data_IF_538605505756
#
_entry.id   IF_538605505756
#
_cell.length_a   1.000
_cell.length_b   1.000
_cell.length_c   1.000
_cell.angle_alpha   90.00
_cell.angle_beta   90.00
_cell.angle_gamma   90.00
#
_symmetry.space_group_name_H-M   'P 1'
#
loop_
_entity.id
_entity.type
_entity.pdbx_description
1 polymer ?
#
# COMPACT_ATOMS: atom_id res chain seq x y z
N UNK A 1 -20.62 2.98 7.51
CA UNK A 1 -21.02 3.70 8.60
C UNK A 1 -22.23 5.46 7.86
N UNK A 2 -22.81 5.66 9.36
CA UNK A 2 -24.46 7.05 9.92
C UNK A 2 -24.91 5.89 10.55
N UNK A 3 -26.25 7.14 10.59
CA UNK A 3 -27.25 6.41 11.97
C UNK A 3 -27.26 4.66 11.84
N UNK A 4 -27.45 4.67 12.58
CA UNK A 4 -28.11 2.96 13.11
C UNK A 4 -29.25 2.15 12.92
N UNK A 5 -30.33 3.17 13.19
CA UNK A 5 -31.48 3.02 12.59
C UNK A 5 -31.73 2.77 11.32
N UNK A 6 -30.89 3.84 10.57
CA UNK A 6 -31.16 3.98 8.84
C UNK A 6 -30.26 2.62 8.61
N UNK A 7 -29.20 2.18 8.65
CA UNK A 7 -28.30 1.45 8.98
C UNK A 7 -29.63 0.19 8.51
N UNK A 8 -30.20 -0.32 9.80
CA UNK A 8 -30.67 -1.34 10.04
C UNK A 8 -31.74 -1.48 8.91
N UNK A 9 -32.76 -0.42 8.66
CA UNK A 9 -33.65 -0.45 7.59
C UNK A 9 -33.28 -0.31 6.10
N UNK A 10 -31.94 -0.16 5.58
CA UNK A 10 -31.02 -0.17 4.56
C UNK A 10 -30.59 -1.26 4.27
N UNK A 11 -29.96 -2.10 5.21
CA UNK A 11 -29.42 -3.30 5.24
C UNK A 11 -29.56 -4.36 4.28
N UNK A 12 -30.63 -4.63 4.07
CA UNK A 12 -31.25 -5.85 3.33
C UNK A 12 -30.80 -5.20 1.55
N UNK A 13 -31.34 -3.70 1.36
CA UNK A 13 -30.98 -3.36 -0.13
C UNK A 13 -29.44 -3.54 0.11
N UNK A 14 -28.77 -2.87 0.54
CA UNK A 14 -27.14 -2.93 0.86
C UNK A 14 -26.92 -4.63 0.81
N UNK A 15 -27.14 -5.70 1.37
CA UNK A 15 -26.67 -7.05 0.90
C UNK A 15 -26.94 -7.28 -0.50
N UNK A 16 -27.89 -6.73 -1.09
CA UNK A 16 -27.21 -7.15 -2.61
C UNK A 16 -26.33 -6.30 -3.32
N UNK A 17 -25.72 -5.85 -2.89
CA UNK A 17 -24.27 -5.47 -3.54
C UNK A 17 -22.68 -5.97 -2.18
N UNK A 18 -22.95 -7.27 -1.39
CA UNK A 18 -22.23 -7.77 -1.16
C UNK A 18 -22.26 -7.73 0.60
N UNK A 19 -21.44 -8.24 1.20
CA UNK A 19 -21.51 -8.39 2.43
C UNK A 19 -21.20 -7.01 3.43
N UNK A 20 -22.48 -6.28 4.45
CA UNK A 20 -22.67 -4.97 4.71
C UNK A 20 -22.31 -5.65 6.23
N UNK A 21 -21.42 -4.66 7.17
CA UNK A 21 -20.75 -4.25 8.45
C UNK A 21 -20.95 -2.81 8.31
N UNK A 22 -21.59 -2.96 10.02
CA UNK A 22 -21.83 -1.70 10.28
C UNK A 22 -20.51 -1.26 11.16
N UNK A 23 -19.81 0.09 10.62
CA UNK A 23 -18.37 0.56 11.17
C UNK A 23 -18.61 1.29 12.17
N UNK A 24 -19.60 1.98 12.40
CA UNK A 24 -20.21 2.87 13.54
C UNK A 24 -20.31 4.29 12.91
N UNK A 25 -20.51 5.77 13.09
CA UNK A 25 -21.21 6.43 12.96
C UNK A 25 -20.73 7.33 11.65
N UNK A 26 -21.49 8.51 10.89
CA UNK A 26 -20.92 8.97 9.76
C UNK A 26 -19.55 9.44 10.08
N UNK A 27 -19.06 8.94 8.44
CA UNK A 27 -17.41 9.25 8.06
C UNK A 27 -16.49 7.53 8.71
N UNK A 28 -17.41 6.79 9.67
CA UNK A 28 -16.61 5.25 9.93
C UNK A 28 -16.46 4.52 8.95
N UNK A 29 -17.50 4.57 7.71
CA UNK A 29 -16.62 3.59 6.79
C UNK A 29 -15.56 4.52 5.65
N UNK A 30 -15.53 5.80 5.71
CA UNK A 30 -14.80 6.13 4.88
C UNK A 30 -12.94 5.86 5.88
N UNK A 31 -13.44 5.94 6.76
CA UNK A 31 -11.88 5.45 8.04
C UNK A 31 -11.78 4.30 7.52
N UNK A 32 -12.79 3.31 7.65
CA UNK A 32 -12.35 1.35 7.19
C UNK A 32 -11.75 1.62 6.07
N UNK A 33 -11.99 2.49 4.92
CA UNK A 33 -11.56 2.58 3.45
C UNK A 33 -10.19 3.01 3.50
N UNK A 34 -10.30 3.49 4.28
CA UNK A 34 -8.89 4.21 4.50
C UNK A 34 -7.50 3.45 5.23
N UNK A 35 -8.16 2.57 6.24
CA UNK A 35 -7.78 1.50 7.00
C UNK A 35 -7.05 0.30 6.21
N UNK A 36 -8.00 0.18 5.15
CA UNK A 36 -7.98 -0.89 4.35
C UNK A 36 -6.62 -0.56 2.96
N UNK A 37 -6.79 0.63 2.98
CA UNK A 37 -5.79 1.01 1.53
C UNK A 37 -4.47 1.00 2.18
N UNK A 38 -4.47 2.00 3.69
CA UNK A 38 -3.00 1.37 4.58
C UNK A 38 -2.39 0.15 4.23
N UNK A 39 -3.24 -1.10 4.95
CA UNK A 39 -3.11 -2.28 4.81
C UNK A 39 -2.34 -2.69 3.67
N UNK A 40 -2.79 -2.49 2.06
CA UNK A 40 -2.73 -2.65 0.93
C UNK A 40 -1.48 -2.04 0.68
N UNK A 41 -1.35 -0.78 0.73
CA UNK A 41 -0.12 -0.11 0.17
C UNK A 41 1.05 0.01 1.06
N UNK A 42 1.04 -0.49 2.58
CA UNK A 42 2.09 -0.95 2.99
C UNK A 42 2.51 -2.63 2.81
N UNK A 43 1.49 -3.58 2.61
CA UNK A 43 1.99 -5.04 2.84
C UNK A 43 2.49 -5.45 1.05
N UNK A 44 2.35 -4.29 -0.35
CA UNK A 44 2.77 -4.23 -1.30
C UNK A 44 4.49 -3.83 -1.02
N UNK A 45 4.64 -2.83 -0.28
CA UNK A 45 5.77 -2.70 -0.17
C UNK A 45 6.48 -3.72 0.86
N UNK A 46 6.12 -4.11 1.85
CA UNK A 46 6.71 -5.49 2.30
C UNK A 46 7.23 -6.64 1.41
N UNK A 47 5.65 -7.55 0.87
CA UNK A 47 6.11 -8.50 -0.42
C UNK A 47 7.19 -8.08 -1.61
N UNK A 48 7.45 -7.21 -1.80
CA UNK A 48 8.39 -6.18 -2.78
C UNK A 48 9.52 -6.51 -1.86
N UNK A 49 9.67 -6.05 -0.48
CA UNK A 49 11.20 -6.14 0.16
C UNK A 49 11.55 -7.53 0.10
N UNK A 50 10.24 -8.39 0.68
CA UNK A 50 10.50 -10.06 0.67
C UNK A 50 11.05 -10.71 -0.21
N UNK A 51 10.57 -10.07 -1.25
CA UNK A 51 11.22 -10.86 -2.95
C UNK A 51 12.52 -10.63 -3.33
N UNK A 52 12.81 -9.07 -3.39
CA UNK A 52 13.98 -8.96 -3.60
C UNK A 52 15.13 -9.48 -2.23
N UNK A 53 14.71 -9.71 -1.12
CA UNK A 53 15.57 -10.14 -0.06
C UNK A 53 16.24 -11.69 -0.52
N UNK A 54 14.89 -12.52 -0.77
CA UNK A 54 14.95 -13.72 -1.68
C UNK A 54 15.82 -13.74 -2.72
N UNK A 55 15.24 -13.18 -4.10
CA UNK A 55 16.51 -13.09 -4.61
C UNK A 55 18.14 -12.48 -4.36
N UNK A 56 18.22 -11.86 -3.80
CA UNK A 56 19.33 -11.47 -3.11
C UNK A 56 20.19 -12.06 -2.31
N UNK A 57 19.53 -13.68 -1.70
CA UNK A 57 20.20 -14.46 -0.74
C UNK A 57 20.16 -15.47 -1.87
N UNK A 58 20.01 -15.79 -2.99
CA UNK A 58 20.35 -16.86 -3.62
C UNK A 58 19.31 -17.94 -3.55
N UNK A 59 18.13 -17.40 -2.94
CA UNK A 59 16.81 -18.35 -3.25
C UNK A 59 16.34 -17.81 -4.48
N UNK A 60 14.77 -18.95 -4.96
CA UNK A 60 14.08 -18.28 -5.88
C UNK A 60 12.79 -17.59 -5.90
N UNK A 61 12.42 -16.56 -5.94
CA UNK A 61 11.29 -15.57 -5.21
C UNK A 61 9.77 -16.10 -5.67
N UNK A 62 10.15 -16.96 -6.77
CA UNK A 62 8.81 -17.75 -7.11
C UNK A 62 8.59 -19.30 -5.96
N UNK A 63 9.78 -20.11 -5.87
CA UNK A 63 9.78 -21.24 -4.64
C UNK A 63 9.18 -20.35 -3.35
N UNK A 64 9.71 -19.15 -2.96
CA UNK A 64 9.57 -18.52 -1.46
C UNK A 64 8.07 -18.09 -1.33
N UNK A 65 7.47 -16.97 -2.53
CA UNK A 65 6.44 -17.34 -2.45
C UNK A 65 5.45 -18.12 -2.32
N UNK A 66 5.62 -18.83 -3.05
CA UNK A 66 4.80 -20.42 -2.73
C UNK A 66 4.84 -21.21 -1.57
N UNK A 67 5.69 -20.85 -0.86
CA UNK A 67 6.19 -21.53 0.54
C UNK A 67 5.18 -20.61 1.58
N UNK A 68 5.58 -19.92 1.50
CA UNK A 68 5.08 -18.61 2.62
C UNK A 68 3.47 -18.28 2.22
N UNK A 69 2.56 -18.46 1.33
CA UNK A 69 1.45 -17.89 0.97
C UNK A 69 0.58 -18.68 1.76
N UNK A 70 0.54 -19.71 2.52
CA UNK A 70 -0.13 -20.34 3.80
C UNK A 70 0.23 -20.32 4.59
N UNK A 71 0.81 -19.49 5.29
CA UNK A 71 1.44 -19.19 6.05
C UNK A 71 0.49 -17.97 6.74
N UNK A 72 1.10 -17.60 7.95
CA UNK A 72 0.69 -15.81 8.48
C UNK A 72 1.24 -15.38 7.70
N UNK A 73 2.26 -14.46 6.44
CA UNK A 73 2.16 -14.04 5.54
C UNK A 73 1.69 -14.06 4.18
N UNK A 74 0.41 -14.95 4.38
CA UNK A 74 -0.21 -15.13 3.14
C UNK A 74 -1.35 -13.93 3.40
N UNK A 75 -2.09 -13.59 2.26
CA UNK A 75 -2.98 -12.41 1.45
C UNK A 75 -2.99 -12.58 0.46
N UNK A 76 -4.20 -11.84 0.17
CA UNK A 76 -4.39 -11.41 -1.31
C UNK A 76 -3.46 -10.70 -2.24
N UNK A 77 -3.06 -9.86 -1.31
CA UNK A 77 -1.74 -8.90 -1.96
C UNK A 77 -0.57 -9.57 -2.39
N UNK A 78 -0.15 -10.71 -1.44
CA UNK A 78 1.06 -11.47 -1.84
C UNK A 78 0.73 -12.38 -2.75
N UNK A 79 -0.79 -12.87 -3.08
CA UNK A 79 -0.79 -14.15 -3.94
C UNK A 79 -1.13 -12.81 -5.35
N UNK A 80 -1.71 -11.58 -5.87
CA UNK A 80 -1.81 -11.62 -6.55
C UNK A 80 -0.86 -10.32 -7.02
N UNK A 81 -0.30 -9.37 -6.43
CA UNK A 81 0.77 -8.68 -6.84
C UNK A 81 1.63 -9.45 -6.12
N UNK A 82 2.29 -10.34 -5.74
CA UNK A 82 3.05 -10.65 -5.47
C UNK A 82 3.16 -11.66 -6.88
N UNK A 83 2.84 -12.23 -7.38
CA UNK A 83 2.74 -12.72 -8.69
C UNK A 83 2.70 -11.34 -10.25
N UNK A 84 2.01 -10.37 -9.97
CA UNK A 84 2.55 -9.27 -10.96
C UNK A 84 4.09 -8.95 -11.15
N UNK A 85 4.22 -8.87 -9.23
CA UNK A 85 6.15 -8.68 -9.32
C UNK A 85 6.56 -9.37 -9.95
N UNK A 86 6.67 -11.13 -10.00
CA UNK A 86 7.65 -12.08 -10.78
C UNK A 86 7.52 -12.43 -11.71
N UNK A 87 6.45 -11.54 -12.38
CA UNK A 87 5.97 -11.70 -14.01
C UNK A 87 6.22 -10.85 -15.00
N UNK A 88 6.80 -9.87 -13.99
CA UNK A 88 6.91 -7.99 -14.26
C UNK A 88 5.62 -7.48 -14.68
N UNK A 89 4.64 -7.90 -14.14
CA UNK A 89 3.09 -7.46 -15.25
C UNK A 89 2.70 -6.47 -14.13
N UNK A 90 3.24 -5.08 -14.76
CA UNK A 90 2.43 -3.43 -13.78
C UNK A 90 1.28 -2.72 -14.81
N UNK A 91 0.53 -3.66 -15.53
CA UNK A 91 -0.32 -3.35 -16.41
C UNK A 91 -1.60 -3.14 -15.64
N UNK A 92 -2.18 -1.96 -15.19
CA UNK A 92 -2.90 -1.32 -13.77
C UNK A 92 -4.27 -1.95 -13.94
N UNK A 93 -4.27 -2.79 -12.61
CA UNK A 93 -5.08 -2.83 -11.94
C UNK A 93 -5.73 -1.73 -10.81
N UNK A 94 -4.60 -0.95 -10.37
CA UNK A 94 -4.77 -0.15 -9.39
C UNK A 94 -3.48 1.00 -9.55
N UNK A 95 -3.73 1.76 -10.44
CA UNK A 95 -2.69 2.74 -10.21
C UNK A 95 -1.66 3.36 -9.21
N UNK A 96 -0.18 3.82 -9.58
CA UNK A 96 0.25 4.48 -8.65
C UNK A 96 0.03 5.78 -7.80
N UNK A 97 -0.31 6.29 -8.74
CA UNK A 97 -1.12 7.64 -9.34
C UNK A 97 -2.22 7.18 -7.72
N UNK A 98 -3.25 6.66 -8.26
CA UNK A 98 -4.61 6.30 -6.94
C UNK A 98 -3.56 5.83 -5.52
N UNK A 99 -3.27 5.09 -5.47
CA UNK A 99 -2.48 4.73 -4.34
C UNK A 99 -2.04 5.72 -3.52
N UNK A 100 -1.23 6.72 -4.53
CA UNK A 100 -0.49 8.07 -3.34
C UNK A 100 -1.52 8.59 -3.11
N UNK A 101 -2.33 9.29 -3.99
CA UNK A 101 -3.29 9.66 -3.35
C UNK A 101 -4.27 9.42 -2.16
N UNK A 102 -4.48 7.79 -2.12
CA UNK A 102 -5.16 7.06 -0.71
C UNK A 102 -4.19 7.25 0.32
N UNK A 103 -2.83 7.21 0.21
CA UNK A 103 -1.85 7.43 1.20
C UNK A 103 -1.80 9.07 1.82
N UNK A 104 -1.73 9.46 0.84
CA UNK A 104 -1.94 11.24 1.57
C UNK A 104 -3.27 11.81 2.26
N UNK A 105 -4.28 10.93 1.81
CA UNK A 105 -5.86 11.03 2.36
C UNK A 105 -5.86 10.37 4.02
N UNK A 106 -4.79 8.78 4.04
CA UNK A 106 -4.72 8.27 5.51
C UNK A 106 -3.40 9.11 6.10
N UNK A 107 -2.83 10.21 5.86
CA UNK A 107 -1.98 10.97 6.62
C UNK A 107 -2.81 11.86 7.28
N UNK A 108 -3.65 12.74 6.14
CA UNK A 108 -4.47 14.07 6.53
C UNK A 108 -5.28 13.43 7.56
N UNK A 109 -5.90 12.26 7.67
CA UNK A 109 -6.88 12.12 8.56
C UNK A 109 -6.05 11.15 9.55
N UNK A 110 -4.69 10.86 9.60
CA UNK A 110 -4.18 10.82 10.83
C UNK A 110 -3.94 11.94 11.66
N UNK A 111 -3.58 13.12 11.12
CA UNK A 111 -3.37 14.63 11.68
C UNK A 111 -4.04 14.69 12.11
N UNK A 112 -5.66 15.24 11.56
CA UNK A 112 -7.01 15.28 12.14
C UNK A 112 -7.03 14.63 13.81
N UNK A 113 -6.96 13.64 13.71
CA UNK A 113 -6.73 12.75 14.78
C UNK A 113 -5.70 12.85 15.51
N UNK A 114 -4.80 13.38 15.17
CA UNK A 114 -3.53 13.56 16.29
C UNK A 114 -2.99 12.47 16.71
N UNK A 115 -2.47 11.52 15.33
CA UNK A 115 -1.99 10.22 15.62
C UNK A 115 -0.85 10.63 14.45
N UNK A 116 0.25 9.90 14.58
CA UNK A 116 1.38 9.26 13.90
C UNK A 116 0.84 7.81 13.28
N UNK A 117 1.50 7.73 12.20
CA UNK A 117 1.31 6.42 11.45
C UNK A 117 2.88 6.26 10.52
N UNK A 118 3.91 5.77 11.25
CA UNK A 118 5.51 5.88 10.52
C UNK A 118 5.35 5.09 9.21
N UNK A 119 4.77 3.94 9.39
CA UNK A 119 4.88 2.92 8.39
C UNK A 119 4.22 3.51 7.39
N UNK A 120 2.60 4.23 7.31
CA UNK A 120 2.31 4.75 6.03
C UNK A 120 2.67 5.87 5.62
N UNK A 121 3.56 6.67 6.37
CA UNK A 121 4.22 7.97 5.92
C UNK A 121 5.40 7.50 5.06
N UNK A 122 6.05 6.00 5.04
CA UNK A 122 7.29 6.04 4.59
C UNK A 122 6.53 5.29 3.44
N UNK A 123 5.97 4.63 2.99
CA UNK A 123 5.01 4.02 2.08
C UNK A 123 4.51 5.00 0.99
N UNK A 124 4.03 6.46 1.73
CA UNK A 124 3.48 7.67 1.05
C UNK A 124 4.48 8.30 -0.02
N UNK A 125 5.76 8.59 0.81
CA UNK A 125 7.19 9.23 0.56
C UNK A 125 7.71 7.74 -0.57
N UNK A 126 7.36 6.61 -0.84
CA UNK A 126 7.77 6.11 -2.00
C UNK A 126 7.09 5.88 -3.02
N UNK A 127 5.88 5.91 -2.77
CA UNK A 127 4.80 6.33 -3.99
C UNK A 127 4.93 7.56 -4.42
N UNK A 128 5.48 8.83 -3.61
CA UNK A 128 5.46 9.96 -4.56
C UNK A 128 7.14 9.81 -5.15
N UNK A 129 7.78 9.65 -5.25
CA UNK A 129 8.93 9.34 -5.59
C UNK A 129 8.93 8.47 -6.83
N UNK A 130 8.00 7.35 -7.22
CA UNK A 130 7.56 6.47 -8.08
C UNK A 130 7.07 7.14 -9.49
N UNK A 131 5.83 7.91 -8.76
CA UNK A 131 5.07 8.87 -9.39
C UNK A 131 6.06 10.39 -10.29
N UNK A 132 6.67 10.45 -9.39
CA UNK A 132 7.72 11.37 -9.96
C UNK A 132 8.76 10.98 -11.14
N UNK A 133 8.53 9.58 -10.89
CA UNK A 133 9.39 8.93 -12.20
C UNK A 133 8.75 8.76 -13.08
N UNK A 134 7.71 9.34 -13.02
CA UNK A 134 6.61 8.92 -14.90
C UNK A 134 5.68 7.75 -14.41
N UNK A 135 6.26 7.05 -13.52
CA UNK A 135 5.61 5.78 -13.52
C UNK A 135 3.72 5.59 -12.68
N UNK A 136 3.37 6.94 -13.08
CA UNK A 136 2.00 7.22 -12.25
C UNK A 136 1.39 6.01 -12.49
N UNK A 137 0.84 6.11 -13.92
CA UNK A 137 0.11 5.29 -14.29
C UNK A 137 0.05 3.81 -14.65
N UNK A 138 1.32 2.77 -14.02
CA UNK A 138 1.36 1.71 -14.07
C UNK A 138 0.97 1.15 -12.53
N UNK A 139 0.57 -0.03 -12.47
CA UNK A 139 0.27 -0.93 -11.22
C UNK A 139 0.66 -0.50 -10.23
N UNK A 140 -0.14 -0.08 -8.79
CA UNK A 140 1.03 0.05 -7.26
C UNK A 140 1.91 -0.84 -7.00
N UNK A 141 1.69 -2.79 -7.58
CA UNK A 141 3.01 -3.13 -7.38
C UNK A 141 4.37 -2.78 -8.07
N UNK A 142 4.20 -2.22 -9.19
CA UNK A 142 5.43 -1.23 -9.75
C UNK A 142 6.08 -0.94 -8.47
N UNK A 143 6.05 -0.23 -7.12
CA UNK A 143 6.43 0.14 -6.14
C UNK A 143 8.18 -0.97 -5.73
N UNK A 144 7.86 -2.48 -6.09
CA UNK A 144 8.81 -3.22 -6.24
C UNK A 144 9.99 -2.39 -7.09
N UNK A 145 9.89 -1.79 -8.27
CA UNK A 145 10.66 -1.53 -9.27
C UNK A 145 11.85 -0.58 -8.79
N UNK A 146 11.13 0.75 -7.59
CA UNK A 146 11.83 1.90 -6.85
C UNK A 146 12.62 0.65 -5.88
N UNK A 147 11.80 -0.11 -4.90
CA UNK A 147 12.25 -0.77 -4.16
C UNK A 147 13.91 -1.29 -4.34
N UNK A 148 13.90 -2.17 -5.62
CA UNK A 148 14.83 -3.13 -6.39
C UNK A 148 16.11 -1.98 -6.57
N UNK A 149 15.65 -0.87 -7.08
CA UNK A 149 16.53 0.21 -7.71
C UNK A 149 17.69 0.90 -6.44
N UNK A 150 17.00 0.72 -4.81
CA UNK A 150 17.27 1.82 -3.67
C UNK A 150 18.23 0.60 -2.86
N UNK A 151 17.93 -1.19 -3.74
CA UNK A 151 18.82 -1.84 -2.69
C UNK A 151 20.49 -1.94 -3.74
N UNK A 152 20.62 -1.25 -5.07
CA UNK A 152 21.46 -1.22 -5.62
C UNK A 152 22.52 0.22 -5.27
N UNK A 153 21.82 1.18 -5.22
CA UNK A 153 22.10 2.61 -4.51
C UNK A 153 21.21 2.76 -2.95
N UNK A 154 22.09 2.16 -2.09
CA UNK A 154 21.78 2.63 -0.69
C UNK A 154 21.78 4.37 -0.82
N UNK A 155 21.07 4.77 0.23
CA UNK A 155 20.63 6.44 -0.53
C UNK A 155 21.51 7.06 -0.17
N UNK A 156 22.63 7.63 -1.51
CA UNK A 156 23.77 8.53 -0.89
C UNK A 156 22.82 10.32 -0.33
N UNK A 157 23.60 10.34 0.57
CA UNK A 157 22.85 11.32 1.43
C UNK A 157 22.83 12.72 0.74
N UNK A 158 23.57 13.02 -0.66
CA UNK A 158 22.95 13.88 -1.91
C UNK A 158 22.43 13.50 -3.23
N UNK A 159 21.74 12.53 -2.86
CA UNK A 159 21.16 11.78 -3.58
C UNK A 159 19.79 12.73 -3.65
N UNK A 160 18.93 13.33 -4.89
CA UNK A 160 17.62 13.52 -5.00
C UNK A 160 16.33 13.18 -4.41
N UNK A 161 16.65 11.21 -4.18
CA UNK A 161 16.01 10.64 -3.72
C UNK A 161 16.09 10.98 -1.87
N UNK A 162 17.24 10.79 -1.58
CA UNK A 162 17.26 10.90 0.01
C UNK A 162 17.02 12.29 0.34
N UNK A 163 17.37 13.76 -0.37
CA UNK A 163 16.67 14.54 -0.35
C UNK A 163 15.25 14.67 0.38
N UNK A 164 14.55 14.06 -0.56
CA UNK A 164 13.04 13.81 -0.15
C UNK A 164 12.18 13.02 0.26
N UNK A 165 13.14 12.35 0.73
CA UNK A 165 13.14 10.99 2.19
C UNK A 165 13.41 11.71 3.32
N UNK A 166 14.40 12.64 3.51
CA UNK A 166 15.12 13.31 4.65
C UNK A 166 14.57 15.08 5.12
N UNK A 167 14.39 15.60 3.90
CA UNK A 167 14.32 17.22 4.10
C UNK A 167 12.58 17.43 4.37
N UNK A 168 12.18 16.77 5.42
CA UNK A 168 11.08 17.68 6.27
C UNK A 168 11.54 17.37 7.18
N UNK A 169 12.40 18.35 8.03
CA UNK A 169 12.72 18.56 9.59
C UNK A 169 11.12 18.40 10.18
N UNK A 170 10.96 18.69 11.29
CA UNK A 170 9.62 18.53 11.99
C UNK A 170 9.72 20.16 12.22
N UNK A 171 9.03 20.60 12.00
CA UNK A 171 8.22 22.13 11.97
C UNK A 171 6.93 21.61 12.46
#
# INVERSE_FOLDING_TARGET
>A
GGDKKIFEKTKNLLKSMGTVTYVGKTGSGQVAKLANQAIVGITIGAVSEALILAEAAGADPKAVRKAIKNGFAGSPILEIHGKRILEKNFEPGGKCSTQLKDMKNIIETAKAYKIHLPLSEKIKKLYEIIVEEGKSSLDHSALYLLIKKLKKHPLNKTSKTWLIMHNRSFN
#
